data_IF_259386463610
#
_entry.id   IF_259386463610
#
_cell.length_a   1.000
_cell.length_b   1.000
_cell.length_c   1.000
_cell.angle_alpha   90.00
_cell.angle_beta   90.00
_cell.angle_gamma   90.00
#
_symmetry.space_group_name_H-M   'P 1'
#
loop_
_entity.id
_entity.type
_entity.pdbx_description
1 polymer ?
#
# COMPACT_ATOMS: atom_id res chain seq x y z
N UNK A 1 -1.56 7.28 -1.99
CA UNK A 1 -2.13 6.97 -0.92
C UNK A 1 -3.47 7.09 -0.39
N UNK A 2 -3.83 5.72 0.15
CA UNK A 2 -5.22 5.65 0.59
C UNK A 2 -5.49 4.89 2.20
N UNK A 3 -6.44 5.48 2.88
CA UNK A 3 -6.57 4.54 4.19
C UNK A 3 -7.13 3.28 3.99
N UNK A 4 -7.12 2.54 4.88
CA UNK A 4 -7.45 1.33 5.40
C UNK A 4 -6.79 0.14 4.39
N UNK A 5 -5.23 0.15 4.23
CA UNK A 5 -4.65 -0.82 4.20
C UNK A 5 -3.74 -1.70 5.24
N UNK A 6 -3.43 -3.18 4.70
CA UNK A 6 -2.61 -4.02 5.17
C UNK A 6 -1.20 -4.11 4.90
N UNK A 7 -0.03 -3.61 5.76
CA UNK A 7 1.04 -3.74 5.78
C UNK A 7 1.68 -5.14 6.29
N UNK A 8 2.54 -5.87 5.21
CA UNK A 8 3.04 -7.11 6.15
C UNK A 8 3.87 -7.29 7.14
N UNK A 9 3.08 -7.71 8.39
CA UNK A 9 3.64 -8.20 9.77
C UNK A 9 4.79 -8.80 9.98
N UNK A 10 5.60 -8.92 10.70
CA UNK A 10 6.75 -9.39 11.12
C UNK A 10 8.11 -9.20 10.34
N UNK A 11 8.09 -8.81 8.81
CA UNK A 11 9.21 -8.17 8.22
C UNK A 11 9.13 -6.61 7.97
N UNK A 12 10.06 -6.28 7.50
CA UNK A 12 9.81 -4.41 6.82
C UNK A 12 9.20 -4.87 5.95
N UNK A 13 8.02 -3.83 5.78
CA UNK A 13 6.77 -3.11 4.83
C UNK A 13 7.64 -1.78 4.31
N UNK A 14 7.29 -1.45 3.11
CA UNK A 14 7.62 0.14 2.77
C UNK A 14 6.58 0.52 2.10
N UNK A 15 6.51 2.13 2.25
CA UNK A 15 5.59 2.50 2.09
C UNK A 15 6.06 3.72 1.01
N UNK A 16 5.59 3.78 -0.50
CA UNK A 16 5.78 4.62 -1.65
C UNK A 16 4.73 5.47 -1.72
N UNK A 17 5.24 7.18 -2.11
CA UNK A 17 4.49 8.27 -2.67
C UNK A 17 4.55 8.54 -4.19
N UNK A 18 4.37 9.45 -4.57
CA UNK A 18 4.54 9.97 -5.24
C UNK A 18 5.40 10.93 -5.63
N UNK A 19 5.55 11.97 -6.18
CA UNK A 19 6.39 12.78 -6.81
C UNK A 19 6.85 13.41 -5.49
N UNK A 20 8.42 13.55 -4.99
CA UNK A 20 8.64 14.36 -3.98
C UNK A 20 9.85 15.23 -5.29
N UNK A 21 10.13 16.25 -4.13
CA UNK A 21 11.64 17.52 -4.73
C UNK A 21 12.74 16.46 -4.85
N UNK A 22 13.95 16.88 -5.56
CA UNK A 22 15.49 16.36 -4.86
C UNK A 22 15.69 16.59 -3.56
N UNK A 23 16.09 16.07 -2.66
CA UNK A 23 16.72 15.88 -1.12
C UNK A 23 15.23 16.28 -0.49
N UNK A 24 13.97 16.25 -0.51
CA UNK A 24 13.21 16.11 -0.01
C UNK A 24 13.05 14.76 1.16
N UNK A 25 13.40 14.83 2.54
CA UNK A 25 13.10 14.07 3.39
C UNK A 25 11.95 13.95 4.01
N UNK A 26 11.45 12.41 3.39
CA UNK A 26 10.02 12.32 3.66
C UNK A 26 10.09 11.32 5.01
N UNK A 27 9.15 11.55 6.02
CA UNK A 27 9.37 10.32 7.55
C UNK A 27 8.25 10.04 7.50
N UNK A 28 7.98 8.87 7.64
CA UNK A 28 6.81 7.82 7.94
C UNK A 28 6.88 7.34 10.05
N UNK A 29 5.60 7.67 10.44
CA UNK A 29 5.90 7.58 11.81
C UNK A 29 4.59 6.47 11.97
N UNK A 30 5.23 5.36 13.00
CA UNK A 30 3.65 4.50 13.11
C UNK A 30 3.82 4.67 14.70
N UNK A 31 2.61 5.01 15.75
CA UNK A 31 2.52 4.97 16.69
C UNK A 31 2.11 3.58 17.45
N UNK A 32 3.48 3.03 17.96
CA UNK A 32 3.21 1.84 18.59
C UNK A 32 4.28 2.47 19.80
N UNK A 33 3.96 1.37 21.00
CA UNK A 33 4.14 2.08 22.62
C UNK A 33 6.36 1.86 22.41
N UNK A 34 6.79 1.21 22.10
CA UNK A 34 8.05 0.94 21.36
C UNK A 34 8.86 1.62 19.97
N UNK A 35 8.46 2.37 19.74
CA UNK A 35 9.49 2.78 17.98
C UNK A 35 9.73 3.91 17.79
N UNK A 36 11.00 4.15 17.37
CA UNK A 36 11.62 4.86 16.71
C UNK A 36 11.12 5.15 14.93
N UNK A 37 10.77 6.71 14.88
CA UNK A 37 10.59 6.93 13.43
C UNK A 37 11.29 5.94 12.31
N UNK A 38 10.67 5.91 11.42
CA UNK A 38 11.40 5.46 10.12
C UNK A 38 11.20 7.38 8.82
N UNK A 39 12.48 6.95 8.85
CA UNK A 39 12.67 8.27 7.55
C UNK A 39 13.50 7.69 6.43
N UNK A 40 13.39 8.19 5.59
CA UNK A 40 13.74 7.82 3.68
C UNK A 40 13.57 9.07 2.86
N UNK A 41 14.45 8.78 1.96
CA UNK A 41 14.88 9.47 0.88
C UNK A 41 13.34 9.67 -0.57
N UNK A 42 13.94 10.41 -1.34
CA UNK A 42 13.19 10.45 -2.75
C UNK A 42 14.56 10.01 -3.20
N UNK A 43 13.89 8.98 -4.42
CA UNK A 43 14.16 8.10 -4.72
C UNK A 43 14.45 8.64 -6.44
N UNK A 44 15.51 9.22 -6.96
CA UNK A 44 15.11 9.53 -8.88
C UNK A 44 16.14 9.67 -9.25
N UNK A 45 16.55 10.14 -10.57
CA UNK A 45 17.13 10.74 -11.26
C UNK A 45 17.44 12.35 -10.83
N UNK A 46 18.78 12.69 -10.85
CA UNK A 46 19.40 14.12 -10.66
C UNK A 46 18.75 14.97 -11.40
N UNK A 47 18.36 16.46 -10.29
CA UNK A 47 17.98 17.29 -11.07
C UNK A 47 18.05 17.66 -12.44
N UNK A 48 17.28 17.46 -13.44
CA UNK A 48 16.79 18.02 -14.97
C UNK A 48 17.29 16.78 -16.01
N UNK A 49 17.70 15.11 -15.38
CA UNK A 49 17.34 14.27 -16.09
C UNK A 49 15.96 14.14 -16.30
N UNK A 50 15.19 14.30 -17.21
CA UNK A 50 13.91 13.54 -17.50
C UNK A 50 14.26 12.50 -18.70
N UNK A 51 14.04 11.29 -17.97
CA UNK A 51 14.36 10.14 -18.94
C UNK A 51 12.45 9.88 -18.88
N UNK A 52 11.31 10.17 -19.85
CA UNK A 52 10.47 9.83 -19.95
C UNK A 52 9.81 10.35 -18.70
N UNK A 53 8.35 8.96 -18.45
CA UNK A 53 7.45 9.11 -17.40
C UNK A 53 8.18 9.08 -15.34
N UNK A 54 9.57 8.94 -15.48
CA UNK A 54 10.40 8.75 -14.22
C UNK A 54 10.79 10.08 -13.25
N UNK A 55 9.44 10.30 -12.76
CA UNK A 55 9.32 11.40 -11.52
C UNK A 55 9.94 10.53 -10.22
N UNK A 56 10.37 11.65 -9.64
CA UNK A 56 10.66 11.83 -8.47
C UNK A 56 10.20 10.94 -7.39
N UNK A 57 9.91 9.49 -7.24
CA UNK A 57 9.01 8.68 -6.21
C UNK A 57 10.04 8.30 -4.97
N UNK A 58 9.18 9.05 -3.52
CA UNK A 58 10.28 8.26 -2.24
C UNK A 58 9.67 6.93 -1.84
N UNK A 59 10.21 6.18 -1.28
CA UNK A 59 10.18 5.12 -0.35
C UNK A 59 10.55 5.31 1.23
N UNK A 60 9.55 5.15 1.82
CA UNK A 60 10.44 4.77 3.16
C UNK A 60 9.56 3.38 4.23
N UNK A 61 10.66 2.46 4.34
CA UNK A 61 10.63 1.67 5.09
C UNK A 61 10.36 1.25 6.24
N UNK A 62 9.44 0.94 7.18
CA UNK A 62 9.19 0.42 8.43
C UNK A 62 9.58 -1.03 8.60
N UNK A 63 10.36 -0.38 10.19
CA UNK A 63 11.15 -2.37 10.25
C UNK A 63 9.75 -3.07 10.50
N UNK A 64 10.11 -4.61 10.91
CA UNK A 64 9.31 -5.96 11.37
C UNK A 64 8.55 -5.26 12.39
N UNK A 65 6.83 -5.53 12.19
CA UNK A 65 6.47 -4.98 12.93
C UNK A 65 5.23 -5.75 13.67
N UNK A 66 5.31 -6.48 14.45
CA UNK A 66 4.10 -7.44 14.91
C UNK A 66 2.76 -7.06 14.85
N UNK A 67 1.85 -8.33 14.21
CA UNK A 67 0.76 -8.12 13.62
C UNK A 67 -0.15 -7.48 14.67
N UNK A 68 -1.27 -6.29 13.56
CA UNK A 68 -2.19 -5.79 14.78
C UNK A 68 -2.58 -4.79 14.16
N UNK A 69 -2.80 -3.62 15.19
CA UNK A 69 -3.86 -2.30 14.88
C UNK A 69 -5.63 -2.20 14.96
N UNK A 70 -6.47 -0.74 14.22
CA UNK A 70 -5.30 -0.31 13.79
C UNK A 70 -4.56 0.59 14.28
N UNK A 71 -3.63 0.82 13.16
CA UNK A 71 -2.83 2.24 13.50
C UNK A 71 -3.39 3.25 12.23
N UNK A 72 -2.98 4.62 12.85
CA UNK A 72 -3.10 6.10 12.10
C UNK A 72 -1.34 6.20 11.62
N UNK A 73 -1.00 6.14 10.55
CA UNK A 73 0.23 6.06 10.08
C UNK A 73 0.47 8.14 9.52
N UNK A 74 1.49 8.37 9.94
CA UNK A 74 1.85 9.81 10.14
C UNK A 74 2.64 9.55 8.79
N UNK A 75 2.70 10.01 7.46
CA UNK A 75 3.39 11.30 6.70
C UNK A 75 3.74 12.23 7.01
N UNK A 76 5.04 12.67 7.01
CA UNK A 76 5.69 13.87 6.64
C UNK A 76 6.88 14.80 5.97
N UNK A 77 6.70 15.39 5.45
CA UNK A 77 8.14 16.22 4.75
C UNK A 77 8.58 17.60 6.04
N UNK A 78 9.94 17.48 5.85
CA UNK A 78 10.96 18.34 6.54
C UNK A 78 10.12 19.92 5.90
N UNK A 79 10.33 19.71 4.14
CA UNK A 79 10.18 21.07 3.64
C UNK A 79 8.76 21.30 3.08
N UNK A 80 7.36 21.17 3.91
CA UNK A 80 5.94 20.97 3.62
C UNK A 80 5.39 21.13 5.63
N UNK A 81 4.76 22.27 5.43
CA UNK A 81 4.16 21.98 6.63
C UNK A 81 2.99 20.84 6.80
N UNK A 82 2.73 20.27 5.18
CA UNK A 82 1.65 19.59 5.41
C UNK A 82 1.55 17.85 5.57
N UNK A 83 0.82 16.96 6.70
CA UNK A 83 0.77 16.00 7.32
C UNK A 83 -0.13 15.36 6.50
N UNK A 84 0.41 13.93 6.15
CA UNK A 84 -0.75 13.26 5.45
C UNK A 84 -1.22 11.75 6.70
N UNK A 85 -2.35 11.67 7.05
CA UNK A 85 -2.49 10.98 7.66
C UNK A 85 -3.38 9.24 7.04
N UNK A 86 -2.37 8.34 7.00
CA UNK A 86 -3.11 7.06 6.44
C UNK A 86 -3.92 6.65 7.82
N UNK A 87 -5.07 6.34 7.70
CA UNK A 87 -5.54 5.76 8.62
C UNK A 87 -6.29 4.38 8.25
N UNK A 88 -6.56 3.42 9.85
CA UNK A 88 -6.81 2.11 9.97
C UNK A 88 -6.14 1.22 9.40
N UNK A 89 -5.16 1.44 9.42
CA UNK A 89 -3.59 0.46 8.54
C UNK A 89 -3.31 -0.44 9.49
N UNK A 90 -3.07 -1.78 9.02
CA UNK A 90 -2.95 -3.29 9.63
C UNK A 90 -1.77 -3.55 9.62
N UNK A 91 -0.98 -4.31 10.71
CA UNK A 91 -0.17 -5.13 9.86
C UNK A 91 -0.97 -6.50 10.07
N UNK A 92 -0.69 -7.42 9.12
CA UNK A 92 -0.86 -8.53 8.72
C UNK A 92 -0.39 -9.22 8.04
N UNK A 93 -0.98 -10.26 7.42
CA UNK A 93 -0.76 -11.28 6.28
C UNK A 93 -1.02 -10.39 5.17
N UNK A 94 0.06 -10.92 4.14
CA UNK A 94 -0.36 -9.99 2.72
C UNK A 94 -0.64 -11.44 1.56
N UNK A 95 -1.23 -12.13 1.33
CA UNK A 95 -1.42 -12.62 0.36
C UNK A 95 -1.69 -12.57 -0.90
N UNK A 96 -0.84 -12.66 -2.02
CA UNK A 96 -1.14 -12.39 -3.32
C UNK A 96 -2.00 -13.42 -4.36
N UNK A 97 -3.43 -13.22 -4.27
CA UNK A 97 -4.30 -14.44 -4.58
C UNK A 97 -4.07 -14.06 -6.39
N UNK A 98 -3.32 -14.87 -7.00
CA UNK A 98 -3.50 -14.94 -8.39
C UNK A 98 -4.07 -16.00 -9.11
N UNK A 99 -4.50 -16.54 -10.53
CA UNK A 99 -4.48 -17.20 -11.31
C UNK A 99 -5.96 -16.93 -12.54
N UNK A 100 -6.54 -18.36 -12.93
CA UNK A 100 -7.52 -17.68 -13.65
C UNK A 100 -8.83 -17.01 -13.44
N UNK A 101 -9.68 -16.83 -14.30
CA UNK A 101 -10.98 -16.39 -14.18
C UNK A 101 -11.99 -17.01 -12.84
N UNK A 102 -11.60 -18.05 -12.71
CA UNK A 102 -12.55 -18.82 -11.52
C UNK A 102 -12.34 -18.50 -9.65
N UNK A 103 -10.95 -17.92 -9.59
CA UNK A 103 -10.44 -17.39 -8.94
C UNK A 103 -10.87 -15.81 -8.34
N UNK A 104 -11.28 -15.07 -9.04
CA UNK A 104 -11.93 -13.82 -8.97
C UNK A 104 -13.65 -14.43 -8.61
N UNK A 105 -14.23 -15.36 -8.30
CA UNK A 105 -15.25 -15.53 -8.23
C UNK A 105 -15.66 -14.81 -6.69
N UNK A 106 -16.61 -14.35 -6.33
CA UNK A 106 -17.22 -13.40 -5.29
C UNK A 106 -17.93 -14.89 -4.19
N UNK A 107 -18.11 -14.74 -3.26
CA UNK A 107 -18.38 -14.89 -2.08
C UNK A 107 -19.99 -15.64 -2.54
N UNK A 108 -21.08 -14.59 -2.86
CA UNK A 108 -22.13 -15.20 -3.57
C UNK A 108 -22.47 -15.93 -4.68
N UNK A 109 -21.50 -16.23 -5.41
CA UNK A 109 -21.59 -16.95 -6.83
C UNK A 109 -20.88 -18.55 -6.64
N UNK A 110 -20.51 -18.62 -4.68
CA UNK A 110 -19.84 -19.94 -4.29
C UNK A 110 -21.82 -20.86 -3.95
N UNK A 111 -21.24 -21.94 -3.74
CA UNK A 111 -21.92 -22.93 -2.74
C UNK A 111 -22.74 -22.12 -1.58
N UNK A 112 -24.02 -22.11 -1.63
CA UNK A 112 -24.78 -21.00 -0.34
C UNK A 112 -24.37 -19.90 -0.33
N UNK A 113 -23.89 -19.27 -0.70
CA UNK A 113 -23.48 -17.76 -1.07
C UNK A 113 -24.05 -16.73 -0.48
N UNK A 114 -25.66 -16.86 0.10
CA UNK A 114 -26.86 -16.03 0.39
C UNK A 114 -26.48 -16.37 1.94
N UNK A 115 -26.36 -17.06 2.66
CA UNK A 115 -25.60 -17.39 3.54
C UNK A 115 -24.52 -16.77 4.41
N UNK A 116 -23.26 -17.84 3.57
CA UNK A 116 -21.94 -17.02 3.55
C UNK A 116 -22.00 -15.46 3.78
N UNK A 117 -22.67 -14.95 2.82
CA UNK A 117 -22.58 -13.37 2.78
C UNK A 117 -23.28 -12.75 4.35
N UNK A 118 -24.40 -12.98 4.37
CA UNK A 118 -24.56 -12.99 5.67
C UNK A 118 -23.62 -13.02 7.07
N UNK A 119 -22.80 -13.88 6.96
CA UNK A 119 -21.40 -14.52 7.93
C UNK A 119 -20.42 -13.22 7.62
N UNK A 120 -20.43 -12.79 6.34
CA UNK A 120 -19.17 -12.57 6.17
C UNK A 120 -18.13 -11.46 6.66
N UNK A 121 -18.66 -11.27 7.54
CA UNK A 121 -18.31 -10.00 9.09
C UNK A 121 -16.57 -10.27 9.48
N UNK A 122 -16.10 -9.71 8.67
CA UNK A 122 -14.32 -9.90 9.35
C UNK A 122 -13.52 -8.63 8.94
N UNK A 123 -13.84 -8.01 9.88
CA UNK A 123 -13.00 -6.55 9.96
C UNK A 123 -12.09 -6.43 9.92
N UNK A 124 -10.97 -7.40 9.82
CA UNK A 124 -9.47 -7.58 9.51
C UNK A 124 -9.08 -7.97 8.70
N UNK A 125 -10.42 -8.72 7.35
CA UNK A 125 -9.77 -8.74 6.36
C UNK A 125 -10.08 -7.94 5.13
N UNK A 126 -9.24 -7.78 4.59
CA UNK A 126 -8.82 -6.72 3.40
C UNK A 126 -8.83 -7.00 1.75
N UNK A 127 -9.97 -6.70 0.71
CA UNK A 127 -9.39 -7.31 -0.73
C UNK A 127 -9.36 -6.06 -1.28
N UNK A 128 -8.38 -6.23 -1.84
CA UNK A 128 -7.66 -4.95 -2.85
C UNK A 128 -7.56 -5.81 -4.29
N UNK A 129 -8.80 -5.24 -5.42
CA UNK A 129 -8.77 -6.00 -6.66
C UNK A 129 -8.05 -4.69 -7.55
N UNK A 130 -6.96 -4.99 -8.76
CA UNK A 130 -7.14 -4.04 -9.55
C UNK A 130 -8.18 -4.05 -11.04
N UNK A 131 -8.41 -3.24 -11.33
CA UNK A 131 -8.81 -3.12 -12.75
C UNK A 131 -8.08 -4.21 -13.86
N UNK A 132 -9.13 -4.91 -14.28
CA UNK A 132 -8.50 -5.62 -15.70
C UNK A 132 -8.01 -5.01 -16.57
N UNK A 133 -6.30 -4.97 -16.59
CA UNK A 133 -5.91 -4.24 -18.17
C UNK A 133 -6.76 -5.34 -19.19
N UNK A 134 -7.31 -4.64 -20.36
CA UNK A 134 -7.49 -5.62 -21.74
C UNK A 134 -5.97 -4.83 -22.34
N UNK A 135 -5.15 -6.31 -22.99
CA UNK A 135 -4.13 -6.70 -23.25
C UNK A 135 -4.54 -5.51 -25.07
N UNK A 136 -3.54 -4.53 -25.43
CA UNK A 136 -3.82 -3.99 -26.29
C UNK A 136 -3.96 -4.99 -27.80
N UNK A 137 -4.42 -5.22 -28.72
CA UNK A 137 -4.93 -5.96 -29.87
C UNK A 137 -3.27 -6.43 -30.70
N UNK A 138 -2.50 -7.16 -30.39
CA UNK A 138 -1.89 -7.21 -31.25
C UNK A 138 -2.17 -6.76 -32.83
N UNK A 139 -1.00 -5.67 -33.23
CA UNK A 139 -1.28 -5.22 -34.79
C UNK A 139 0.02 -6.03 -35.27
N UNK A 140 -0.53 -6.38 -36.17
CA UNK A 140 -0.15 -7.44 -37.63
C UNK A 140 0.34 -5.88 -37.94
N UNK A 141 1.77 -6.86 -38.34
CA UNK A 141 2.97 -5.90 -39.55
C UNK A 141 2.70 -6.70 -40.67
#
# INVERSE_FOLDING_TARGET
LEDHMVLQRDQQACIWGGVADPGTVVTVAVPQRNWSQAAGGVTGLPPGQRIGTLAYKWTVCVPPTPGGGPYTVTVTSRDSPHQLLLRNVLFGDVFLCSGQSNMQMTVRQTFDGPSEVERSRFPLIRLFTLKPAVAPAEQEE
#
